data_IF_999801273212
#
_entry.id   IF_999801273212
#
_cell.length_a   1.000
_cell.length_b   1.000
_cell.length_c   1.000
_cell.angle_alpha   90.00
_cell.angle_beta   90.00
_cell.angle_gamma   90.00
#
_symmetry.space_group_name_H-M   'P 1'
#
loop_
_entity.id
_entity.type
_entity.pdbx_description
1 polymer ?
#
# COMPACT_ATOMS: atom_id res chain seq x y z
N UNK A 1 -28.14 -4.63 -0.14
CA UNK A 1 -27.31 -5.63 -0.71
C UNK A 1 -25.97 -4.45 -1.25
N UNK A 2 -25.26 -4.19 -0.48
CA UNK A 2 -24.14 -3.39 -1.40
C UNK A 2 -23.40 -4.59 -1.50
N UNK A 3 -22.81 -4.50 -2.55
CA UNK A 3 -21.68 -5.55 -3.58
C UNK A 3 -20.36 -5.60 -3.19
N UNK A 4 -20.15 -7.27 -2.37
CA UNK A 4 -18.48 -7.31 -1.69
C UNK A 4 -17.47 -6.95 -2.54
N UNK A 5 -17.01 -5.40 -2.90
CA UNK A 5 -16.15 -4.82 -3.88
C UNK A 5 -14.66 -5.17 -2.95
N UNK A 6 -14.69 -5.06 -1.67
CA UNK A 6 -13.61 -5.88 -0.76
C UNK A 6 -14.15 -7.03 0.19
N UNK A 7 -14.01 -8.41 -1.01
CA UNK A 7 -14.14 -9.38 -0.56
C UNK A 7 -13.01 -9.97 -0.11
N UNK A 8 -12.23 -9.88 1.49
CA UNK A 8 -11.19 -10.85 2.00
C UNK A 8 -10.34 -11.30 1.00
N UNK A 9 -9.35 -10.51 0.24
CA UNK A 9 -8.29 -11.22 -0.43
C UNK A 9 -7.06 -11.30 -0.34
N UNK A 10 -6.32 -11.20 1.46
CA UNK A 10 -5.25 -11.08 1.49
C UNK A 10 -4.76 -11.76 2.86
N UNK A 11 -4.14 -12.61 3.15
CA UNK A 11 -3.71 -13.69 4.05
C UNK A 11 -3.26 -12.37 5.25
N UNK A 12 -3.25 -12.80 6.80
CA UNK A 12 -2.65 -12.38 7.88
C UNK A 12 -1.16 -11.71 7.29
N UNK A 13 -0.49 -12.62 6.67
CA UNK A 13 0.82 -12.50 6.55
C UNK A 13 1.44 -11.37 5.53
N UNK A 14 0.32 -11.37 3.55
CA UNK A 14 0.12 -10.59 3.17
C UNK A 14 0.02 -8.86 3.80
N UNK A 15 -0.53 -8.78 4.57
CA UNK A 15 -1.65 -7.87 5.38
C UNK A 15 -0.36 -7.09 6.05
N UNK A 16 0.30 -7.79 6.80
CA UNK A 16 1.19 -7.18 7.45
C UNK A 16 2.31 -7.00 6.77
N UNK A 17 3.32 -7.60 5.94
CA UNK A 17 3.85 -6.86 4.52
C UNK A 17 3.66 -5.71 3.94
N UNK A 18 2.40 -5.28 3.74
CA UNK A 18 1.95 -4.38 2.73
C UNK A 18 1.76 -3.25 4.29
N UNK A 19 1.42 -3.04 5.17
CA UNK A 19 1.25 -2.52 6.44
C UNK A 19 2.61 -2.01 6.46
N UNK A 20 3.68 -3.58 6.30
CA UNK A 20 5.10 -2.57 6.48
C UNK A 20 6.06 -1.77 5.28
N UNK A 21 5.77 -2.36 4.11
CA UNK A 21 5.64 -1.42 3.32
C UNK A 21 5.64 -0.03 2.47
N UNK A 22 3.85 -0.06 2.89
CA UNK A 22 3.39 1.14 3.10
C UNK A 22 4.25 2.08 3.91
N UNK A 23 4.06 1.93 5.61
CA UNK A 23 4.75 2.85 6.35
C UNK A 23 6.32 2.79 5.76
N UNK A 24 7.13 2.01 5.61
CA UNK A 24 8.23 2.18 4.79
C UNK A 24 8.39 3.23 3.57
N UNK A 25 7.48 3.22 3.34
CA UNK A 25 7.53 4.18 1.57
C UNK A 25 7.01 5.51 2.08
N UNK A 26 6.25 5.63 3.50
CA UNK A 26 5.62 6.92 3.90
C UNK A 26 6.58 7.80 4.67
N UNK A 27 7.36 6.88 5.38
CA UNK A 27 8.90 7.12 6.12
C UNK A 27 9.67 8.00 4.92
N UNK A 28 10.08 7.02 3.88
CA UNK A 28 11.48 7.38 2.92
C UNK A 28 10.29 8.94 2.45
N UNK A 29 9.62 8.99 1.62
CA UNK A 29 8.42 9.82 1.33
C UNK A 29 8.97 10.90 2.21
N UNK A 30 8.32 11.29 3.46
CA UNK A 30 8.94 12.18 4.49
C UNK A 30 10.79 12.71 4.29
N UNK A 31 11.27 11.59 4.39
CA UNK A 31 12.54 11.64 4.44
C UNK A 31 13.29 12.24 2.80
N UNK A 32 12.67 12.15 2.03
CA UNK A 32 13.25 12.61 0.90
C UNK A 32 12.48 14.23 0.69
N UNK A 33 11.16 14.79 0.97
CA UNK A 33 10.55 15.63 1.05
C UNK A 33 11.42 16.64 1.86
N UNK A 34 11.74 16.24 2.86
CA UNK A 34 12.44 16.84 4.29
C UNK A 34 14.04 17.53 3.61
N UNK A 35 14.53 16.56 3.34
CA UNK A 35 16.34 16.84 3.22
C UNK A 35 16.62 17.15 1.46
N UNK A 36 15.75 16.77 1.01
CA UNK A 36 16.24 16.76 -0.92
C UNK A 36 15.01 18.06 -1.53
N UNK A 37 14.17 18.10 -1.02
CA UNK A 37 13.19 19.32 -1.55
C UNK A 37 12.43 18.51 -2.40
N UNK A 38 12.71 17.23 -2.66
CA UNK A 38 12.25 16.73 -4.51
C UNK A 38 10.83 16.11 -4.64
N UNK A 39 9.86 17.02 -4.60
CA UNK A 39 8.84 16.66 -5.14
C UNK A 39 7.93 15.84 -5.63
N UNK A 40 8.62 15.55 -6.84
CA UNK A 40 8.56 14.92 -7.98
C UNK A 40 8.67 12.98 -7.51
N UNK A 41 9.35 13.26 -6.46
CA UNK A 41 9.81 11.10 -5.96
C UNK A 41 8.98 11.48 -4.67
N UNK A 42 8.74 12.64 -3.96
CA UNK A 42 8.34 12.45 -2.42
C UNK A 42 6.96 11.78 -2.72
N UNK A 43 6.27 12.74 -3.74
CA UNK A 43 4.75 12.65 -4.00
C UNK A 43 4.35 11.43 -4.33
N UNK A 44 4.51 10.40 -5.33
CA UNK A 44 4.39 9.60 -5.91
C UNK A 44 4.45 8.45 -4.84
N UNK A 45 5.47 8.60 -4.28
CA UNK A 45 5.80 7.41 -3.02
C UNK A 45 5.05 7.61 -1.82
N UNK A 46 4.79 9.43 -1.71
CA UNK A 46 3.65 9.09 -0.79
C UNK A 46 2.22 8.50 -1.09
N UNK A 47 1.90 8.52 -1.99
CA UNK A 47 0.45 8.13 -2.15
C UNK A 47 0.91 6.49 -2.47
N UNK A 48 1.64 5.70 -2.88
CA UNK A 48 1.89 4.44 -3.01
C UNK A 48 2.10 3.91 -1.31
N UNK A 49 2.86 4.64 -0.76
CA UNK A 49 2.37 4.55 1.02
C UNK A 49 1.33 4.37 1.52
N UNK A 50 0.25 5.42 1.22
CA UNK A 50 -1.20 5.83 1.97
C UNK A 50 -1.85 4.53 0.99
N UNK A 51 -1.70 3.89 -0.21
CA UNK A 51 -2.41 3.03 -0.48
C UNK A 51 -2.11 1.53 -0.19
N UNK A 52 -0.42 1.52 0.13
CA UNK A 52 -0.96 -0.14 0.73
C UNK A 52 -0.72 0.24 1.69
N UNK A 53 -1.41 1.33 2.88
CA UNK A 53 -1.33 1.03 3.85
C UNK A 53 -3.33 0.87 4.11
N UNK A 54 -3.76 1.24 3.05
CA UNK A 54 -5.33 1.17 2.56
C UNK A 54 -5.68 -0.50 2.12
N UNK A 55 -4.75 -0.81 1.46
CA UNK A 55 -4.78 -2.01 0.93
C UNK A 55 -4.52 -3.02 2.39
N UNK A 56 -4.11 -2.92 3.22
CA UNK A 56 -3.47 -3.57 4.33
C UNK A 56 -4.73 -3.15 5.90
N UNK A 57 -4.93 -2.08 5.89
CA UNK A 57 -6.65 -2.02 6.52
C UNK A 57 -8.01 -2.76 6.04
N UNK A 58 -8.25 -2.53 5.10
CA UNK A 58 -9.24 -3.57 3.98
C UNK A 58 -9.14 -4.96 3.83
N UNK A 59 -8.06 -5.06 4.10
CA UNK A 59 -7.31 -6.81 4.31
C UNK A 59 -8.39 -7.34 2.50
N UNK A 60 -7.74 -6.22 1.70
CA UNK A 60 -8.18 -6.71 0.24
C UNK A 60 -6.59 -5.92 -0.69
N UNK A 61 -6.51 -7.00 -1.87
CA UNK A 61 -5.36 -5.96 -2.44
C UNK A 61 -5.63 -6.03 -3.90
N UNK A 62 -5.46 -5.04 -4.87
CA UNK A 62 -5.62 -4.76 -5.84
C UNK A 62 -5.28 -5.50 -7.26
N UNK A 63 -3.79 -6.24 -6.75
CA UNK A 63 -3.24 -7.35 -7.63
C UNK A 63 -3.44 -8.44 -8.07
N UNK A 64 -3.99 -8.84 -6.45
CA UNK A 64 -4.68 -10.29 -5.76
C UNK A 64 -6.27 -9.89 -6.52
N UNK A 65 -7.02 -8.88 -7.16
CA UNK A 65 -8.32 -8.77 -7.74
C UNK A 65 -8.11 -8.86 -9.25
N UNK A 66 -7.12 -8.22 -9.62
CA UNK A 66 -6.41 -8.69 -10.63
C UNK A 66 -6.05 -9.72 -11.36
N UNK A 67 -6.15 -10.34 -10.10
CA UNK A 67 -5.45 -12.33 -10.80
C UNK A 67 -3.93 -12.38 -11.11
N UNK A 68 -3.38 -11.26 -10.64
CA UNK A 68 -2.08 -11.14 -10.43
C UNK A 68 -1.59 -11.73 -9.25
N UNK A 69 -0.62 -12.95 -9.16
CA UNK A 69 -0.50 -13.96 -8.23
C UNK A 69 0.44 -13.18 -7.64
N UNK A 70 0.39 -12.81 -6.16
CA UNK A 70 1.87 -12.74 -4.94
C UNK A 70 2.11 -13.34 -4.53
N UNK A 71 3.42 -13.35 -4.44
CA UNK A 71 3.80 -14.47 -3.44
C UNK A 71 3.50 -14.66 -2.00
N UNK A 72 2.60 -13.80 -1.84
CA UNK A 72 2.31 -13.13 -0.21
C UNK A 72 1.02 -12.71 -0.24
#
# INVERSE_FOLDING_TARGET
MTMPFFSCNIDRRGQKIRAFIGTLCLLSAGLVHHFFEFYPVSTPLFLAGIFCLIEAARKWCLLRALKIKTPW
#
